data_IF_268838011242
#
_entry.id   IF_268838011242
#
_cell.length_a   1.000
_cell.length_b   1.000
_cell.length_c   1.000
_cell.angle_alpha   90.00
_cell.angle_beta   90.00
_cell.angle_gamma   90.00
#
_symmetry.space_group_name_H-M   'P 1'
#
loop_
_entity.id
_entity.type
_entity.pdbx_description
1 polymer ?
#
# COMPACT_ATOMS: atom_id res chain seq x y z
N UNK A 1 -15.93 -2.11 -0.63
CA UNK A 1 -15.55 -1.08 -1.23
C UNK A 1 -14.38 -1.36 -2.45
N UNK A 2 -13.91 -0.97 -3.68
CA UNK A 2 -12.63 -0.89 -4.35
C UNK A 2 -12.19 0.03 -4.81
N UNK A 3 -10.77 -0.18 -4.77
CA UNK A 3 -10.53 1.86 -5.01
C UNK A 3 -9.23 1.21 -6.55
N UNK A 4 -8.83 1.46 -7.43
CA UNK A 4 -7.91 1.22 -8.11
C UNK A 4 -6.56 2.96 -7.96
N UNK A 5 -5.33 1.99 -8.03
CA UNK A 5 -4.50 3.23 -7.76
C UNK A 5 -3.37 3.40 -8.81
N UNK A 6 -2.77 4.18 -9.02
CA UNK A 6 -1.21 4.25 -9.27
C UNK A 6 -0.36 5.79 -9.00
N UNK A 7 0.93 4.57 -8.80
CA UNK A 7 1.45 5.70 -7.78
C UNK A 7 3.05 5.91 -8.26
N UNK A 8 4.33 7.22 -8.57
CA UNK A 8 4.87 6.92 -9.01
C UNK A 8 5.80 6.46 -7.73
N UNK A 9 7.45 5.86 -8.51
CA UNK A 9 8.49 5.81 -7.54
C UNK A 9 9.25 6.72 -7.21
N UNK A 10 9.15 7.58 -6.13
CA UNK A 10 9.85 8.86 -5.12
C UNK A 10 10.92 8.83 -4.62
N UNK A 11 11.99 7.55 -4.49
CA UNK A 11 12.94 7.12 -3.92
C UNK A 11 12.91 6.48 -2.50
N UNK A 12 14.19 6.51 -1.84
CA UNK A 12 14.58 6.44 -0.53
C UNK A 12 14.02 6.74 0.40
N UNK A 13 12.88 6.76 1.23
CA UNK A 13 12.53 7.55 2.20
C UNK A 13 13.80 8.42 3.37
N UNK A 14 13.44 9.57 3.48
CA UNK A 14 14.49 10.20 4.58
C UNK A 14 14.58 10.38 6.00
N UNK A 15 13.20 9.48 6.16
CA UNK A 15 12.74 9.59 8.29
C UNK A 15 13.20 8.36 8.05
N UNK A 16 13.61 7.11 7.97
CA UNK A 16 13.80 5.87 8.07
C UNK A 16 15.20 4.98 7.13
N UNK A 17 15.38 5.93 6.14
CA UNK A 17 16.63 5.61 5.45
C UNK A 17 16.42 3.77 4.66
N UNK A 18 14.73 3.60 5.01
CA UNK A 18 14.98 1.74 4.75
C UNK A 18 14.02 1.76 3.78
N UNK A 19 12.93 2.54 4.01
CA UNK A 19 11.81 2.29 3.31
C UNK A 19 11.81 3.43 1.93
N UNK A 20 11.36 2.53 0.55
CA UNK A 20 10.91 2.75 -0.91
C UNK A 20 9.24 3.33 -0.29
N UNK A 21 9.40 4.91 -1.20
CA UNK A 21 8.34 5.51 -1.24
C UNK A 21 8.10 5.77 -2.55
N UNK A 22 6.26 5.63 -2.99
CA UNK A 22 5.47 6.09 -3.79
C UNK A 22 4.81 7.31 -3.44
N UNK A 23 4.14 8.34 -4.44
CA UNK A 23 3.45 9.31 -4.38
C UNK A 23 2.34 8.89 -5.50
N UNK A 24 0.76 9.45 -5.47
CA UNK A 24 -0.14 8.70 -6.68
C UNK A 24 -1.09 9.45 -6.34
N UNK A 25 -2.32 8.45 -7.01
CA UNK A 25 -3.53 8.84 -6.56
C UNK A 25 -4.57 7.34 -6.45
N UNK A 26 -5.35 7.40 -6.21
CA UNK A 26 -6.69 6.22 -5.77
C UNK A 26 -7.90 7.00 -6.66
N UNK A 27 -8.57 6.32 -7.11
CA UNK A 27 -9.70 6.51 -8.08
C UNK A 27 -10.90 5.42 -7.33
N UNK A 28 -12.01 5.30 -7.54
CA UNK A 28 -13.03 4.75 -7.83
C UNK A 28 -14.50 5.40 -6.78
N UNK A 29 -14.87 4.50 -5.66
CA UNK A 29 -15.44 5.08 -4.53
C UNK A 29 -14.83 5.98 -3.57
N UNK A 30 -13.56 6.25 -3.77
CA UNK A 30 -13.14 7.65 -3.32
C UNK A 30 -11.59 7.85 -4.05
N UNK A 31 -11.90 9.16 -4.05
CA UNK A 31 -10.87 10.12 -5.50
C UNK A 31 -9.56 10.98 -3.94
N UNK A 32 -8.34 10.61 -4.38
CA UNK A 32 -7.26 10.86 -3.37
C UNK A 32 -6.39 10.62 -3.72
N UNK A 33 -5.40 11.48 -3.35
CA UNK A 33 -3.68 11.20 -3.11
C UNK A 33 -3.52 9.83 -2.42
N UNK A 34 -2.25 9.65 -3.23
CA UNK A 34 -1.92 8.23 -2.30
C UNK A 34 -0.01 8.43 -1.73
N UNK A 35 0.07 7.98 -0.54
CA UNK A 35 1.41 8.01 -0.27
C UNK A 35 1.57 6.48 0.06
N UNK A 36 2.56 5.60 -0.26
CA UNK A 36 3.01 4.57 0.03
C UNK A 36 4.22 4.46 0.56
N UNK A 37 4.44 3.86 2.01
CA UNK A 37 5.60 3.52 2.02
C UNK A 37 5.80 2.40 2.64
N UNK A 38 7.29 1.95 1.41
CA UNK A 38 7.13 0.14 1.64
C UNK A 38 8.73 -0.43 2.51
N UNK A 39 8.99 -0.75 3.59
CA UNK A 39 9.75 -1.27 4.20
C UNK A 39 10.04 -2.82 4.22
N UNK A 40 11.06 -3.40 3.68
CA UNK A 40 11.76 -4.69 3.63
C UNK A 40 11.52 -5.41 4.93
N UNK A 41 11.23 -6.36 5.53
CA UNK A 41 10.92 -7.28 6.61
C UNK A 41 12.41 -8.31 6.40
N UNK A 42 13.17 -7.71 7.00
CA UNK A 42 14.43 -8.69 6.82
C UNK A 42 15.38 -7.98 6.78
N UNK A 43 17.26 -8.24 6.79
CA UNK A 43 18.55 -7.71 6.44
C UNK A 43 18.14 -7.31 5.03
N UNK A 44 19.35 -6.55 4.81
CA UNK A 44 19.68 -5.77 3.58
C UNK A 44 20.07 -7.00 2.56
N UNK A 45 20.51 -7.61 3.06
CA UNK A 45 21.12 -9.07 2.42
C UNK A 45 20.28 -9.54 1.43
N UNK A 46 18.91 -9.62 2.49
CA UNK A 46 17.53 -10.56 1.77
C UNK A 46 17.07 -9.79 0.87
N UNK A 47 17.09 -8.94 0.75
CA UNK A 47 16.70 -7.68 -0.28
C UNK A 47 17.42 -8.11 -1.84
N UNK A 48 17.95 -8.91 -1.49
CA UNK A 48 19.27 -9.45 -3.08
C UNK A 48 17.94 -10.09 -3.71
N UNK A 49 17.00 -11.23 -2.26
CA UNK A 49 16.14 -12.79 -3.33
C UNK A 49 15.10 -11.22 -3.71
N UNK A 50 14.53 -11.90 -4.67
CA UNK A 50 13.67 -11.42 -6.01
C UNK A 50 12.26 -11.32 -5.01
N UNK A 51 12.41 -11.80 -4.20
CA UNK A 51 10.71 -11.51 -3.35
C UNK A 51 10.98 -11.04 -1.89
N UNK A 52 10.50 -10.16 -1.70
CA UNK A 52 10.24 -9.58 -0.12
C UNK A 52 9.52 -9.81 0.43
N UNK A 53 9.92 -9.80 1.77
CA UNK A 53 8.77 -9.87 2.39
C UNK A 53 8.56 -7.79 2.96
N UNK A 54 7.71 -7.81 3.30
CA UNK A 54 7.08 -6.36 2.94
C UNK A 54 6.01 -5.89 4.52
N UNK A 55 6.17 -4.83 4.81
CA UNK A 55 5.34 -3.92 5.52
C UNK A 55 5.31 -2.46 4.70
N UNK A 56 4.20 -2.15 5.11
CA UNK A 56 3.60 -0.98 4.31
C UNK A 56 2.54 0.07 5.01
N UNK A 57 2.87 1.34 4.76
CA UNK A 57 1.32 2.32 4.89
C UNK A 57 1.48 3.08 4.36
N UNK A 58 0.13 3.07 4.03
CA UNK A 58 -0.59 3.34 2.76
C UNK A 58 -1.25 4.64 3.45
N UNK A 59 -1.10 5.70 2.72
CA UNK A 59 -2.21 6.82 3.32
C UNK A 59 -2.78 7.59 2.16
N UNK A 60 -3.86 7.86 2.45
CA UNK A 60 -5.03 8.25 1.39
C UNK A 60 -5.52 9.10 1.77
N UNK A 61 -5.17 10.97 1.60
CA UNK A 61 -5.31 12.09 2.33
C UNK A 61 -7.33 12.11 1.98
N UNK A 62 -7.25 13.29 2.85
CA UNK A 62 -8.91 13.26 2.47
C UNK A 62 -8.67 14.57 1.14
N UNK A 63 -9.70 14.04 0.52
CA UNK A 63 -10.01 15.66 -0.31
C UNK A 63 -10.92 16.19 0.74
N UNK A 64 -11.48 17.42 0.33
CA UNK A 64 -12.05 18.27 1.17
C UNK A 64 -13.53 18.22 1.86
N UNK A 65 -14.22 16.76 1.10
CA UNK A 65 -15.41 16.08 1.21
C UNK A 65 -15.45 14.67 1.69
N UNK A 66 -14.16 14.10 1.58
CA UNK A 66 -13.83 12.40 1.34
C UNK A 66 -12.80 12.07 2.71
N UNK A 67 -13.49 11.32 3.95
CA UNK A 67 -12.49 10.99 5.18
C UNK A 67 -11.13 10.43 4.72
N UNK A 68 -9.80 10.60 5.25
CA UNK A 68 -8.39 10.19 4.90
C UNK A 68 -8.36 9.23 5.59
N UNK A 69 -7.75 8.31 4.59
CA UNK A 69 -7.72 6.72 5.88
C UNK A 69 -6.20 6.30 5.96
N UNK A 70 -5.36 5.63 6.59
CA UNK A 70 -4.29 5.06 6.77
C UNK A 70 -4.54 3.69 6.97
N UNK A 71 -3.80 2.82 6.33
CA UNK A 71 -3.91 1.23 6.10
C UNK A 71 -2.14 0.89 6.43
N UNK A 72 -2.37 -0.31 7.51
CA UNK A 72 -1.10 -1.02 7.64
C UNK A 72 -1.03 -2.05 7.43
N UNK A 73 -0.53 -2.65 6.28
CA UNK A 73 -0.57 -3.44 5.69
C UNK A 73 0.99 -4.52 5.29
N UNK A 74 0.89 -5.43 5.06
CA UNK A 74 1.88 -6.96 5.05
C UNK A 74 1.66 -7.79 4.09
N UNK A 75 3.27 -8.14 3.05
CA UNK A 75 2.57 -9.41 2.58
C UNK A 75 4.53 -9.47 1.58
N UNK A 76 4.06 -9.73 -0.10
CA UNK A 76 4.84 -9.51 -0.60
C UNK A 76 5.32 -9.09 -1.57
N UNK A 77 6.19 -8.45 -1.94
CA UNK A 77 6.55 -8.54 -3.36
C UNK A 77 7.49 -8.94 -4.30
N UNK A 78 6.87 -9.53 -5.48
CA UNK A 78 7.86 -10.54 -6.34
C UNK A 78 8.35 -9.60 -7.57
N UNK A 79 10.04 -8.73 -7.68
CA UNK A 79 9.95 -7.92 -8.23
C UNK A 79 10.88 -8.53 -9.80
N UNK A 80 10.98 -10.03 -9.56
CA UNK A 80 11.13 -10.86 -10.90
C UNK A 80 9.86 -11.03 -11.46
N UNK A 81 8.69 -11.00 -11.25
CA UNK A 81 7.53 -10.66 -12.14
C UNK A 81 6.72 -9.31 -11.80
N UNK A 82 7.00 -8.49 -11.03
CA UNK A 82 6.74 -6.89 -10.73
C UNK A 82 5.29 -7.33 -9.70
N UNK A 83 4.98 -8.32 -9.33
CA UNK A 83 3.54 -8.45 -8.42
C UNK A 83 3.66 -8.15 -6.93
N UNK A 84 2.74 -7.18 -6.36
CA UNK A 84 2.52 -7.14 -4.91
C UNK A 84 1.06 -7.23 -4.98
N UNK A 85 1.36 -8.25 -3.67
CA UNK A 85 0.14 -8.55 -2.72
C UNK A 85 0.35 -8.55 -1.14
N UNK A 86 -0.75 -7.94 -0.84
CA UNK A 86 -0.78 -6.95 0.76
C UNK A 86 -2.36 -7.43 1.26
N UNK A 87 -2.26 -7.85 2.63
CA UNK A 87 -2.81 -7.59 2.75
C UNK A 87 -3.11 -6.62 4.38
N UNK A 88 -3.79 -6.15 5.39
CA UNK A 88 -4.02 -6.01 6.35
C UNK A 88 -5.41 -5.16 6.76
N UNK A 89 -4.97 -3.98 7.58
CA UNK A 89 -6.11 -3.15 8.50
C UNK A 89 -6.00 -1.60 8.35
N UNK A 90 -7.45 -1.07 8.13
CA UNK A 90 -7.45 0.12 8.24
C UNK A 90 -7.07 0.61 9.61
N UNK A 91 -6.14 1.65 9.77
CA UNK A 91 -5.93 1.86 11.42
C UNK A 91 -6.32 2.97 11.72
N UNK A 92 -6.47 3.93 10.75
CA UNK A 92 -7.08 5.24 10.86
C UNK A 92 -7.91 5.90 9.78
N UNK A 93 -8.92 6.77 10.28
CA UNK A 93 -9.86 7.31 9.53
C UNK A 93 -11.55 6.32 9.29
N UNK A 94 -12.12 6.89 8.65
CA UNK A 94 -13.76 6.55 8.66
C UNK A 94 -14.03 5.32 8.17
N UNK A 95 -13.07 4.33 7.83
CA UNK A 95 -12.93 2.82 7.57
C UNK A 95 -12.31 2.15 8.77
N UNK A 96 -11.78 3.18 9.66
CA UNK A 96 -10.88 2.16 10.71
C UNK A 96 -11.22 0.87 11.05
N UNK A 97 -10.55 -0.45 10.91
CA UNK A 97 -10.74 -1.83 11.90
C UNK A 97 -11.68 -2.36 10.26
N UNK A 98 -11.44 -1.98 8.80
CA UNK A 98 -11.88 -2.96 8.23
C UNK A 98 -10.47 -3.21 7.68
N UNK A 99 -10.65 -4.60 6.79
CA UNK A 99 -9.39 -5.10 5.99
C UNK A 99 -9.30 -4.40 5.07
N UNK A 100 -7.95 -4.76 4.32
CA UNK A 100 -7.23 -3.92 3.26
C UNK A 100 -6.64 -4.87 2.67
N UNK A 101 -6.84 -5.33 1.62
CA UNK A 101 -6.12 -5.63 0.62
C UNK A 101 -5.97 -5.43 -0.97
N UNK A 102 -4.12 -5.64 -0.97
CA UNK A 102 -3.70 -4.80 -2.00
C UNK A 102 -3.76 -6.03 -3.52
N UNK A 103 -3.74 -5.89 -4.63
CA UNK A 103 -3.63 -6.63 -5.49
C UNK A 103 -2.71 -5.76 -6.64
N UNK A 104 -0.92 -5.75 -6.77
CA UNK A 104 -0.72 -4.55 -7.64
C UNK A 104 0.42 -5.01 -8.61
N UNK A 105 0.75 -4.13 -9.60
CA UNK A 105 2.19 -4.18 -10.32
C UNK A 105 2.75 -3.60 -9.92
N UNK A 106 4.25 -3.84 -10.10
CA UNK A 106 5.11 -2.76 -10.54
C UNK A 106 5.47 -2.80 -12.15
N UNK A 107 5.99 -1.68 -12.68
CA UNK A 107 6.43 -1.34 -14.08
C UNK A 107 6.89 -0.02 -14.31
N UNK A 108 8.33 -0.18 -14.68
CA UNK A 108 9.59 0.69 -14.20
C UNK A 108 9.54 1.28 -13.42
N UNK A 109 9.56 0.67 -12.14
CA UNK A 109 9.15 0.94 -10.57
C UNK A 109 7.76 1.76 -10.22
N UNK A 110 7.21 2.01 -11.15
CA UNK A 110 6.42 2.70 -10.48
C UNK A 110 5.09 1.55 -10.51
N UNK A 111 3.99 1.84 -9.43
CA UNK A 111 2.90 0.89 -8.97
C UNK A 111 1.71 0.86 -9.63
N UNK A 112 0.37 -0.01 -9.82
CA UNK A 112 -0.52 0.27 -10.21
C UNK A 112 -1.21 -0.89 -10.02
N UNK A 113 -2.88 -0.76 -9.02
CA UNK A 113 -3.19 -1.83 -9.00
C UNK A 113 -4.45 -1.60 -8.37
N UNK A 114 -5.21 -2.48 -7.66
CA UNK A 114 -6.34 -2.12 -7.20
C UNK A 114 -6.25 -2.09 -5.33
N UNK A 115 -7.01 -1.67 -4.47
CA UNK A 115 -7.41 -1.50 -3.14
C UNK A 115 -8.47 -2.14 -2.63
N UNK A 116 -8.76 -2.99 -2.19
CA UNK A 116 -10.63 -3.66 -1.48
C UNK A 116 -10.20 -3.52 0.09
N UNK A 117 -10.91 -2.69 0.80
CA UNK A 117 -12.01 -2.13 1.77
C UNK A 117 -12.98 -2.52 2.27
N UNK A 118 -13.15 -4.00 2.83
CA UNK A 118 -14.33 -4.85 3.59
C UNK A 118 -14.74 -4.02 5.07
N UNK A 119 -15.39 -4.35 5.35
CA UNK A 119 -15.95 -4.87 6.95
C UNK A 119 -15.32 -6.15 7.41
N UNK A 120 -14.39 -6.37 8.61
CA UNK A 120 -14.02 -7.57 9.33
C UNK A 120 -15.64 -8.24 9.67
N UNK A 121 -15.78 -9.57 8.96
CA UNK A 121 -16.81 -10.34 9.71
C UNK A 121 -15.86 -11.00 10.62
N UNK A 122 -16.65 -10.24 11.87
CA UNK A 122 -17.16 -11.41 13.11
C UNK A 122 -17.33 -12.63 13.00
N UNK A 123 -16.45 -14.26 12.70
CA UNK A 123 -17.18 -14.82 12.95
C UNK A 123 -18.08 -15.06 14.23
N UNK A 124 -18.84 -15.05 14.10
CA UNK A 124 -19.90 -15.38 15.58
C UNK A 124 -19.54 -16.75 15.82
#
# INVERSE_FOLDING_TARGET
MVLDFAAQFGGVSQDDHRSNVWSGRVTGSMIGNLVVALEPLGSLMETANPIWQVKTRWIVPAGASEGSLVADLYGTVNWKTGRMRLSGVVTEGCLKGYEAVVDGRFADLDAAGTLQIEPVMASR
#
